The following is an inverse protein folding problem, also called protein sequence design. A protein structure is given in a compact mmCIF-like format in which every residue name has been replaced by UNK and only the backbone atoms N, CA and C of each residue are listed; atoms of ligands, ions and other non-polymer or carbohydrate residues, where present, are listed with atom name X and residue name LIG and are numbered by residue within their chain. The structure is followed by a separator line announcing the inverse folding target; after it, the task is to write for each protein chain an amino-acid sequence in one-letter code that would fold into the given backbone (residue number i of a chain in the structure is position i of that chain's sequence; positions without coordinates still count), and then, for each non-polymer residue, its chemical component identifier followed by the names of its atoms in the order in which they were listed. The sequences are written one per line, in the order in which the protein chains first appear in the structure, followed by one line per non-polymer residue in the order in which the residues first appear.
data_IF_740599790899
#
_entry.id   IF_740599790899
#
_cell.length_a   1.000
_cell.length_b   1.000
_cell.length_c   1.000
_cell.angle_alpha   90.00
_cell.angle_beta   90.00
_cell.angle_gamma   90.00
#
_symmetry.space_group_name_H-M   'P 1'
#
loop_
_entity.id
_entity.type
_entity.pdbx_description
1 polymer ?
#
# COMPACT_ATOMS: atom_id res chain seq x y z
N UNK A 1 13.26 20.48 -0.23
CA UNK A 1 12.53 20.33 -1.40
C UNK A 1 13.11 19.16 -2.47
N UNK A 2 12.01 18.25 -2.91
CA UNK A 2 12.55 16.81 -3.52
C UNK A 2 12.42 16.91 -4.82
N UNK A 3 13.52 16.50 -5.53
CA UNK A 3 13.98 16.45 -6.90
C UNK A 3 13.20 15.24 -7.58
N UNK A 4 12.16 14.91 -8.30
CA UNK A 4 11.54 14.14 -9.15
C UNK A 4 12.80 13.55 -9.83
N UNK A 5 13.58 12.61 -10.08
CA UNK A 5 14.14 11.79 -10.85
C UNK A 5 13.65 11.14 -11.92
N UNK A 6 12.54 10.36 -11.63
CA UNK A 6 11.77 9.71 -12.38
C UNK A 6 10.76 9.72 -12.25
N UNK A 7 10.36 9.14 -13.81
CA UNK A 7 8.54 9.38 -14.00
C UNK A 7 8.55 8.18 -14.83
N UNK A 8 7.74 6.96 -14.76
CA UNK A 8 6.87 6.31 -15.80
C UNK A 8 5.29 6.12 -15.24
N UNK A 9 4.50 5.69 -16.18
CA UNK A 9 3.47 5.73 -15.90
C UNK A 9 3.20 4.03 -16.16
N UNK A 10 2.59 3.50 -14.97
CA UNK A 10 1.98 1.86 -15.27
C UNK A 10 0.67 1.66 -15.95
N UNK A 11 -0.12 2.58 -15.69
CA UNK A 11 -1.45 2.40 -16.52
C UNK A 11 -2.23 4.01 -16.09
N UNK A 12 -3.50 3.99 -16.77
CA UNK A 12 -4.24 5.30 -17.08
C UNK A 12 -3.97 6.39 -15.79
N UNK A 13 -4.27 5.66 -14.55
CA UNK A 13 -4.21 6.10 -13.21
C UNK A 13 -3.46 5.78 -12.38
N UNK A 14 -1.59 5.10 -12.43
CA UNK A 14 -1.00 5.12 -11.76
C UNK A 14 0.39 5.06 -12.45
N UNK A 15 1.26 6.15 -11.73
CA UNK A 15 2.23 5.86 -11.66
C UNK A 15 3.41 5.86 -10.64
N UNK A 16 4.51 5.49 -11.03
CA UNK A 16 5.55 5.52 -10.32
C UNK A 16 6.49 7.07 -10.64
N UNK A 17 6.91 7.31 -9.45
CA UNK A 17 8.03 8.36 -9.16
C UNK A 17 9.07 8.00 -8.50
N UNK A 18 10.87 8.20 -9.13
CA UNK A 18 11.81 8.15 -8.24
C UNK A 18 12.30 9.61 -7.22
N UNK A 19 12.10 10.03 -6.33
CA UNK A 19 12.50 11.06 -5.60
C UNK A 19 13.34 11.11 -5.13
N UNK A 20 14.38 12.15 -4.80
CA UNK A 20 15.90 12.36 -4.54
C UNK A 20 15.46 12.72 -2.89
N UNK A 21 15.77 11.94 -1.67
CA UNK A 21 15.69 11.59 -0.37
C UNK A 21 16.86 10.87 0.42
N UNK A 22 17.82 11.32 0.22
CA UNK A 22 19.29 10.83 0.62
C UNK A 22 18.89 9.91 2.15
N UNK A 23 18.22 10.57 3.48
CA UNK A 23 18.23 10.55 4.86
C UNK A 23 17.06 9.63 4.83
N UNK A 24 15.83 9.61 3.85
CA UNK A 24 14.98 8.55 3.84
C UNK A 24 15.14 7.10 3.53
N UNK A 25 16.28 7.39 2.50
CA UNK A 25 16.24 6.12 1.82
C UNK A 25 17.44 5.11 2.56
N UNK A 26 17.98 5.85 3.32
CA UNK A 26 19.34 5.23 3.87
C UNK A 26 18.56 4.50 5.55
N UNK A 27 17.54 5.35 5.71
CA UNK A 27 17.29 4.64 7.23
C UNK A 27 15.66 4.26 7.38
N UNK A 28 15.26 4.02 5.63
CA UNK A 28 13.69 2.98 5.13
C UNK A 28 13.92 1.57 5.67
N UNK A 29 13.06 1.13 6.21
CA UNK A 29 12.59 -0.75 6.21
C UNK A 29 11.36 -1.05 5.59
N UNK A 30 11.46 -1.92 5.42
CA UNK A 30 10.25 -2.74 4.85
C UNK A 30 9.04 -2.54 5.82
N UNK A 31 7.98 -2.14 5.13
CA UNK A 31 6.59 -1.37 5.48
C UNK A 31 6.18 0.02 6.02
N UNK A 32 7.34 0.29 5.65
CA UNK A 32 7.44 2.23 6.07
C UNK A 32 6.79 2.96 4.91
N UNK A 33 6.09 4.08 5.40
CA UNK A 33 6.03 5.40 4.68
C UNK A 33 6.25 6.45 4.49
N UNK A 34 5.86 6.88 3.42
CA UNK A 34 6.18 8.84 3.85
C UNK A 34 4.93 9.66 4.07
N UNK A 35 4.83 10.69 4.55
CA UNK A 35 4.33 12.02 4.45
C UNK A 35 4.16 12.91 3.32
N UNK A 36 3.39 13.17 2.59
CA UNK A 36 3.94 14.02 1.49
C UNK A 36 2.98 15.46 0.72
N UNK A 37 3.79 16.15 1.02
CA UNK A 37 3.04 17.65 0.72
C UNK A 37 3.63 18.28 -0.41
N UNK A 38 2.53 18.26 -1.41
CA UNK A 38 2.84 19.02 -3.15
C UNK A 38 4.02 20.46 -2.89
N UNK A 39 2.82 21.57 -1.84
CA UNK A 39 3.49 22.72 -2.18
C UNK A 39 3.45 23.41 -0.79
N UNK A 40 3.53 24.77 -0.70
CA UNK A 40 4.29 25.11 0.93
C UNK A 40 2.29 26.20 1.21
N UNK A 41 1.34 25.98 -0.09
CA UNK A 41 0.38 27.18 -0.21
C UNK A 41 -0.38 26.23 -0.16
N UNK A 42 -0.85 25.76 1.08
CA UNK A 42 -2.41 25.07 2.12
C UNK A 42 -2.24 23.69 1.44
N UNK A 43 -1.05 23.20 0.54
CA UNK A 43 -1.37 21.53 0.29
C UNK A 43 -1.57 20.67 1.21
N UNK A 44 -2.62 20.06 1.02
CA UNK A 44 -2.86 18.83 2.07
C UNK A 44 -1.30 17.90 2.29
N UNK A 45 -1.36 16.85 3.42
CA UNK A 45 -0.52 15.99 3.49
C UNK A 45 -1.38 14.76 3.40
N UNK A 46 -0.27 13.90 2.29
CA UNK A 46 -1.06 12.59 2.28
C UNK A 46 0.20 11.54 2.56
N UNK A 47 -0.48 10.14 3.16
CA UNK A 47 0.64 8.92 3.59
C UNK A 47 0.35 8.17 1.96
N UNK A 48 1.79 8.44 1.69
CA UNK A 48 2.02 6.86 0.69
C UNK A 48 3.47 6.14 1.04
N UNK A 49 3.52 4.86 0.36
CA UNK A 49 4.05 3.76 0.78
C UNK A 49 5.68 4.15 0.41
N UNK A 50 6.45 3.68 0.68
CA UNK A 50 7.84 3.79 -0.34
C UNK A 50 8.18 1.90 -0.68
N UNK A 51 7.49 1.98 -2.32
CA UNK A 51 7.68 1.20 -2.87
C UNK A 51 9.13 0.52 -2.94
N UNK A 52 10.13 1.33 -2.78
CA UNK A 52 11.52 1.54 -3.32
C UNK A 52 12.37 2.36 -3.20
N UNK A 53 13.38 1.74 -2.81
CA UNK A 53 14.47 2.90 -2.65
C UNK A 53 16.03 2.28 -2.60
N UNK A 54 16.88 3.33 -3.15
CA UNK A 54 18.44 3.02 -3.05
C UNK A 54 19.37 4.17 -1.96
N UNK A 55 19.96 3.39 -1.22
CA UNK A 55 20.56 4.41 -0.16
C UNK A 55 22.07 5.00 -1.07
N UNK A 56 22.85 4.34 -1.65
CA UNK A 56 23.47 4.90 -2.58
C UNK A 56 23.72 5.96 -3.05
N UNK A 57 22.79 5.78 -4.26
CA UNK A 57 21.90 6.62 -5.03
C UNK A 57 21.16 8.21 -4.44
N UNK A 58 20.59 7.80 -3.14
CA UNK A 58 20.02 8.75 -2.53
C UNK A 58 18.21 9.11 -3.15
N UNK A 59 17.50 8.30 -3.46
CA UNK A 59 16.75 8.02 -3.84
C UNK A 59 15.45 7.13 -2.81
N UNK A 60 14.05 7.35 -3.41
CA UNK A 60 13.28 6.65 -2.88
C UNK A 60 11.95 6.64 -4.15
N UNK A 61 11.25 6.18 -3.94
CA UNK A 61 10.37 5.09 -5.01
C UNK A 61 8.68 5.46 -4.92
N UNK A 62 8.26 6.03 -5.67
CA UNK A 62 6.27 5.84 -4.41
C UNK A 62 5.73 5.94 -5.81
N UNK A 63 4.63 4.63 -5.70
CA UNK A 63 3.77 4.55 -6.45
C UNK A 63 2.32 5.22 -6.25
N UNK A 64 1.70 5.83 -7.06
CA UNK A 64 0.66 6.71 -6.60
C UNK A 64 -0.71 6.44 -7.82
N UNK A 65 -1.93 6.07 -7.13
CA UNK A 65 -2.81 6.03 -7.57
C UNK A 65 -3.49 7.69 -8.11
N UNK A 66 -4.10 8.21 -9.17
CA UNK A 66 -4.51 9.36 -9.06
C UNK A 66 -6.26 9.10 -8.76
N UNK A 67 -6.22 9.02 -7.59
CA UNK A 67 -7.79 9.20 -6.77
C UNK A 67 -8.33 10.45 -6.36
N UNK A 68 -7.41 11.23 -6.38
CA UNK A 68 -7.87 12.77 -5.41
C UNK A 68 -6.90 13.75 -5.97
N UNK A 69 -7.63 15.00 -5.09
CA UNK A 69 -7.08 15.89 -6.23
C UNK A 69 -5.95 16.22 -5.59
N UNK A 70 -5.03 16.12 -4.75
CA UNK A 70 -3.43 15.79 -4.40
C UNK A 70 -2.82 14.75 -4.85
N UNK A 71 -3.29 13.70 -5.01
CA UNK A 71 -2.56 12.21 -5.99
C UNK A 71 -2.94 12.98 -7.63
N UNK A 72 -3.77 13.58 -8.10
CA UNK A 72 -3.62 13.99 -9.46
C UNK A 72 -2.64 15.47 -9.81
N UNK A 73 -2.70 15.96 -8.71
CA UNK A 73 -1.59 17.14 -9.03
C UNK A 73 -0.27 16.68 -8.79
N UNK A 74 0.25 15.61 -8.00
CA UNK A 74 1.11 14.89 -7.86
C UNK A 74 1.71 14.48 -9.14
N UNK A 75 0.59 13.49 -9.37
CA UNK A 75 0.52 12.41 -10.95
C UNK A 75 0.77 13.54 -12.09
N UNK A 76 0.83 14.70 -12.23
CA UNK A 76 0.82 15.85 -13.03
C UNK A 76 2.31 16.39 -12.67
N UNK A 77 2.48 16.49 -11.93
CA UNK A 77 4.29 16.84 -12.32
C UNK A 77 5.65 16.10 -13.47
N UNK A 78 6.70 16.27 -13.44
CA UNK A 78 6.93 16.04 -14.16
C UNK A 78 8.60 15.64 -13.79
N UNK A 79 9.43 15.35 -14.21
CA UNK A 79 10.84 14.95 -14.34
C UNK A 79 11.54 15.87 -14.37
N UNK A 80 12.53 16.57 -12.87
CA UNK A 80 12.92 17.56 -12.97
C UNK A 80 12.17 18.55 -11.50
N UNK A 81 10.89 18.60 -11.81
CA UNK A 81 10.04 19.46 -11.10
C UNK A 81 10.17 18.47 -9.28
N UNK A 82 10.22 19.67 -8.37
CA UNK A 82 10.32 19.42 -6.94
C UNK A 82 9.16 19.16 -6.59
N UNK A 83 8.84 18.47 -5.15
CA UNK A 83 7.94 18.18 -3.94
C UNK A 83 8.40 19.02 -2.54
N UNK A 84 7.73 19.44 -2.24
CA UNK A 84 7.91 20.72 -0.99
C UNK A 84 8.83 20.27 -0.24
N UNK A 85 7.32 19.24 0.46
CA UNK A 85 7.87 18.05 1.67
C UNK A 85 7.72 16.65 1.89
N UNK A 86 8.51 15.92 2.13
CA UNK A 86 8.79 14.51 2.36
C UNK A 86 9.06 14.37 3.62
N UNK A 87 8.07 13.47 4.49
CA UNK A 87 8.46 13.38 6.03
C UNK A 87 8.79 11.89 5.78
N UNK A 88 9.80 11.07 6.62
CA UNK A 88 9.62 9.78 6.84
C UNK A 88 11.03 9.39 6.65
N UNK A 89 11.34 7.74 6.91
CA UNK A 89 10.75 7.24 7.22
C UNK A 89 9.39 6.92 8.35
N UNK A 90 8.26 6.54 7.93
CA UNK A 90 7.24 6.82 9.33
C UNK A 90 6.77 5.13 9.20
N UNK A 91 5.96 4.82 10.45
CA UNK A 91 5.40 4.04 10.81
C UNK A 91 6.78 2.48 11.54
N UNK A 92 6.03 1.70 11.82
CA UNK A 92 7.07 0.44 12.10
C UNK A 92 7.50 -0.49 11.06
N UNK A 93 8.80 -1.02 11.08
CA UNK A 93 9.06 -1.77 9.75
C UNK A 93 8.45 -2.93 9.84
N UNK A 94 8.43 -3.91 8.82
CA UNK A 94 7.05 -5.21 9.15
C UNK A 94 7.70 -6.16 9.67
N UNK A 95 7.46 -6.84 10.17
CA UNK A 95 8.17 -7.72 11.25
C UNK A 95 8.09 -9.27 9.96
N UNK A 96 9.28 -9.08 9.43
CA UNK A 96 9.76 -9.99 9.19
C UNK A 96 10.49 -11.36 9.57
N UNK A 97 9.96 -12.86 9.45
CA UNK A 97 10.87 -13.97 10.28
C UNK A 97 11.01 -14.71 9.21
N UNK A 98 11.91 -16.05 9.54
CA UNK A 98 11.58 -17.41 8.94
C UNK A 98 10.74 -18.12 9.10
N UNK A 99 9.68 -18.25 8.40
CA UNK A 99 8.16 -19.22 9.21
C UNK A 99 7.96 -20.13 8.27
N UNK A 100 8.53 -20.48 7.23
CA UNK A 100 8.11 -21.86 6.09
C UNK A 100 7.53 -20.55 4.80
N UNK A 101 6.66 -20.60 4.71
CA UNK A 101 5.14 -20.29 3.63
C UNK A 101 4.74 -19.27 3.57
N UNK A 102 4.74 -18.30 3.09
CA UNK A 102 4.14 -16.76 3.07
C UNK A 102 3.12 -16.33 1.91
N UNK A 103 2.06 -16.23 2.06
CA UNK A 103 1.28 -16.20 0.79
C UNK A 103 1.23 -14.15 1.14
N UNK A 104 1.35 -13.51 0.11
CA UNK A 104 1.41 -12.67 0.03
C UNK A 104 0.13 -11.63 -0.96
N UNK A 105 -0.95 -11.32 0.00
CA UNK A 105 -2.08 -10.65 -1.05
C UNK A 105 -2.35 -9.41 -1.47
N UNK A 106 -2.20 -9.02 -2.49
CA UNK A 106 -2.50 -7.57 -3.22
C UNK A 106 -3.67 -7.31 -3.91
N UNK A 107 -4.12 -5.91 -3.41
CA UNK A 107 -5.02 -5.53 -4.50
C UNK A 107 -4.94 -4.04 -4.79
N UNK A 108 -4.80 -4.31 -6.54
CA UNK A 108 -4.57 -2.89 -6.77
C UNK A 108 -3.64 -2.56 -6.62
N UNK A 109 -3.40 -1.25 -6.21
CA UNK A 109 -1.94 -0.78 -5.98
C UNK A 109 -1.10 -1.10 -4.72
N UNK A 110 -1.94 -1.92 -3.82
CA UNK A 110 -1.36 -2.69 -3.13
C UNK A 110 -0.23 -3.41 -3.21
N UNK A 111 0.30 -4.18 -4.18
CA UNK A 111 1.53 -4.72 -4.63
C UNK A 111 2.52 -4.05 -4.59
N UNK A 112 2.41 -2.86 -4.72
CA UNK A 112 3.93 -2.21 -4.53
C UNK A 112 4.32 -1.90 -2.99
N UNK A 113 3.40 -1.20 -2.19
CA UNK A 113 3.70 -1.45 -0.68
C UNK A 113 4.05 -2.82 -0.53
N UNK A 114 3.80 -4.14 -1.26
CA UNK A 114 3.89 -5.39 -0.50
C UNK A 114 5.40 -5.67 -1.03
N UNK A 115 5.25 -4.95 -2.05
CA UNK A 115 7.15 -5.47 -3.61
C UNK A 115 8.32 -5.25 -1.99
N UNK A 116 8.85 -4.41 -1.11
CA UNK A 116 9.85 -4.65 -0.18
C UNK A 116 9.30 -5.53 0.84
N UNK A 117 8.26 -5.83 1.16
CA UNK A 117 7.96 -6.84 2.62
C UNK A 117 8.09 -7.87 1.71
N UNK A 118 7.69 -8.62 -0.02
CA UNK A 118 8.12 -9.89 -0.47
C UNK A 118 9.27 -9.60 -0.41
N UNK A 119 10.18 -8.63 -0.83
CA UNK A 119 11.71 -8.91 -0.66
C UNK A 119 12.66 -9.37 0.25
N UNK A 120 11.95 -9.34 1.73
CA UNK A 120 12.56 -9.14 2.70
C UNK A 120 11.87 -10.49 3.20
N UNK A 121 11.14 -11.16 2.96
CA UNK A 121 10.29 -12.42 3.36
C UNK A 121 11.16 -13.49 2.71
N UNK A 122 11.45 -13.26 1.60
CA UNK A 122 12.11 -13.86 0.26
C UNK A 122 13.56 -14.20 0.52
N UNK A 123 14.40 -13.11 1.22
CA UNK A 123 15.82 -12.54 1.63
C UNK A 123 16.09 -13.50 2.92
N UNK A 124 14.78 -13.66 3.71
CA UNK A 124 14.87 -14.27 5.09
C UNK A 124 14.56 -16.13 4.51
N UNK A 125 14.53 -16.22 3.72
CA UNK A 125 14.66 -17.87 3.20
C UNK A 125 13.22 -18.06 3.37
N UNK A 126 11.81 -17.81 2.90
CA UNK A 126 10.55 -18.62 3.47
C UNK A 126 10.23 -18.63 1.60
N UNK A 127 9.37 -19.60 1.71
CA UNK A 127 8.32 -19.98 0.44
C UNK A 127 7.78 -18.38 -0.15
N UNK A 128 7.40 -18.06 -1.34
CA UNK A 128 6.91 -16.73 -1.26
C UNK A 128 5.42 -17.26 -2.33
N UNK A 129 4.37 -17.28 -1.87
CA UNK A 129 3.16 -17.26 -2.88
C UNK A 129 2.34 -16.06 -2.86
N UNK A 130 2.52 -15.13 -4.34
CA UNK A 130 1.80 -14.11 -4.18
C UNK A 130 0.72 -14.04 -4.80
N UNK A 131 -0.65 -13.15 -4.44
CA UNK A 131 -1.71 -13.36 -5.13
C UNK A 131 -2.28 -11.76 -5.69
N UNK A 132 -1.71 -11.21 -6.91
CA UNK A 132 -2.34 -9.81 -7.30
C UNK A 132 -3.62 -10.05 -8.08
N UNK A 133 -4.75 -9.48 -7.35
CA UNK A 133 -5.68 -9.00 -7.22
C UNK A 133 -5.60 -7.40 -8.28
N UNK A 134 -6.35 -7.58 -9.46
CA UNK A 134 -7.16 -5.87 -10.30
C UNK A 134 -8.66 -5.83 -10.74
N UNK A 135 -9.18 -4.97 -10.55
CA UNK A 135 -10.63 -4.49 -11.31
C UNK A 135 -10.38 -5.79 -12.75
N UNK A 136 -9.39 -5.74 -13.51
CA UNK A 136 -8.87 -5.74 -14.88
C UNK A 136 -7.54 -5.38 -15.53
N UNK A 137 -7.63 -6.00 -16.71
CA UNK A 137 -5.56 -6.14 -16.85
C UNK A 137 -4.97 -4.56 -16.62
N UNK A 138 -5.76 -3.79 -17.27
CA UNK A 138 -4.76 -2.70 -17.35
C UNK A 138 -4.04 -1.82 -15.94
N UNK A 139 -4.72 -2.97 -14.71
CA UNK A 139 -4.89 -2.23 -13.56
C UNK A 139 -3.40 -3.30 -13.03
N UNK A 140 -3.43 -4.26 -13.26
CA UNK A 140 -1.76 -4.92 -13.59
C UNK A 140 -0.73 -4.06 -13.11
N UNK A 141 -0.29 -3.96 -12.18
CA UNK A 141 1.42 -3.29 -12.01
C UNK A 141 2.13 -4.13 -11.32
N UNK A 142 3.46 -4.23 -11.21
CA UNK A 142 4.43 -4.81 -10.58
C UNK A 142 4.18 -6.45 -10.82
N UNK A 143 4.35 -6.75 -11.61
CA UNK A 143 3.96 -8.55 -12.61
C UNK A 143 5.08 -8.77 -12.51
N UNK A 144 5.96 -8.23 -13.32
CA UNK A 144 7.53 -8.69 -13.35
C UNK A 144 8.22 -8.49 -12.42
N UNK A 145 8.54 -7.61 -11.57
CA UNK A 145 9.04 -7.62 -10.85
C UNK A 145 8.41 -8.75 -9.50
N UNK A 146 7.53 -8.77 -8.88
CA UNK A 146 6.66 -9.91 -8.22
C UNK A 146 7.18 -11.29 -8.37
N UNK A 147 7.30 -11.04 -10.42
CA UNK A 147 7.77 -12.85 -10.71
C UNK A 147 8.90 -13.09 -10.36
N UNK A 148 9.81 -11.97 -10.38
CA UNK A 148 11.48 -12.24 -10.47
C UNK A 148 11.36 -13.08 -8.87
N UNK A 149 10.34 -12.60 -7.99
CA UNK A 149 11.08 -12.81 -6.39
C UNK A 149 9.63 -14.32 -5.87
N UNK A 150 8.83 -14.11 -6.34
CA UNK A 150 7.56 -15.09 -5.80
C UNK A 150 8.27 -16.54 -6.51
N UNK A 151 8.06 -17.59 -5.78
CA UNK A 151 8.03 -19.25 -6.09
C UNK A 151 7.03 -19.61 -6.87
N UNK A 152 5.54 -18.87 -6.58
CA UNK A 152 4.49 -19.14 -7.01
C UNK A 152 3.65 -17.69 -6.95
N UNK A 153 3.58 -17.18 -8.55
CA UNK A 153 2.33 -16.11 -8.92
C UNK A 153 1.05 -16.11 -9.42
N UNK A 154 -0.06 -15.97 -8.44
CA UNK A 154 -1.34 -15.91 -8.67
C UNK A 154 -1.90 -14.52 -9.02
N UNK A 155 -2.25 -14.39 -10.92
CA UNK A 155 -2.90 -13.21 -10.54
C UNK A 155 -4.87 -13.61 -11.00
N UNK A 156 -5.05 -12.41 -10.66
CA UNK A 156 -6.94 -12.79 -10.47
C UNK A 156 -7.08 -11.36 -11.18
N UNK A 157 -7.97 -11.20 -12.20
CA UNK A 157 -9.08 -9.82 -11.97
C UNK A 157 -10.72 -10.21 -11.76
N UNK A 158 -11.22 -9.36 -11.22
CA UNK A 158 -12.58 -9.21 -11.20
C UNK A 158 -13.42 -9.77 -12.29
N UNK A 159 -12.92 -8.82 -13.65
CA UNK A 159 -13.50 -9.29 -15.34
C UNK A 159 -13.50 -10.53 -15.33
N UNK A 160 -12.19 -11.02 -15.99
CA UNK A 160 -11.70 -12.04 -16.38
C UNK A 160 -10.58 -11.90 -17.53
N UNK A 161 -10.43 -10.19 -17.16
CA UNK A 161 -9.81 -9.98 -18.75
C UNK A 161 -8.09 -10.12 -18.68
N UNK A 162 -7.80 -10.74 -17.62
CA UNK A 162 -6.44 -11.32 -17.49
C UNK A 162 -6.04 -12.47 -16.10
N UNK A 163 -5.50 -13.52 -16.53
CA UNK A 163 -5.13 -14.60 -15.21
C UNK A 163 -6.53 -15.12 -15.27
N UNK A 164 -6.89 -15.27 -13.97
CA UNK A 164 -7.96 -16.20 -13.23
C UNK A 164 -8.92 -14.76 -13.32
N UNK A 165 -10.60 -15.12 -13.50
CA UNK A 165 -11.82 -14.36 -13.02
C UNK A 165 -12.10 -14.83 -11.93
N UNK A 166 -11.85 -14.25 -10.47
CA UNK A 166 -11.97 -14.41 -9.24
C UNK A 166 -11.62 -13.08 -8.69
N UNK A 167 -11.92 -12.50 -6.92
CA UNK A 167 -11.61 -11.70 -5.79
C UNK A 167 -10.22 -13.10 -5.25
N UNK A 168 -9.39 -12.45 -5.15
CA UNK A 168 -8.25 -12.56 -4.49
C UNK A 168 -8.31 -13.61 -3.07
N UNK A 169 -9.54 -13.73 -2.53
CA UNK A 169 -10.11 -14.36 -1.42
C UNK A 169 -10.33 -16.07 -1.76
N UNK A 170 -10.55 -15.63 -3.25
CA UNK A 170 -10.48 -17.49 -3.78
C UNK A 170 -9.72 -18.26 -4.01
N UNK A 171 -8.30 -17.68 -4.18
CA UNK A 171 -7.21 -18.71 -4.32
C UNK A 171 -6.40 -18.47 -3.13
N UNK A 172 -6.57 -17.32 -2.72
CA UNK A 172 -6.58 -17.74 -0.85
C UNK A 172 -6.82 -18.89 -0.40
N UNK A 173 -8.25 -18.50 -0.25
CA UNK A 173 -9.13 -19.73 0.42
C UNK A 173 -8.62 -21.48 -0.02
N UNK A 174 -8.37 -21.27 -1.43
CA UNK A 174 -7.15 -22.79 -1.93
C UNK A 174 -6.00 -22.87 -1.46
N UNK A 175 -5.32 -21.77 -0.92
CA UNK A 175 -4.16 -21.90 -0.35
C UNK A 175 -4.50 -22.76 0.90
N UNK A 176 -5.63 -22.00 2.20
CA UNK A 176 -5.46 -22.23 3.17
C UNK A 176 -6.56 -23.30 3.46
N UNK A 177 -7.01 -24.01 2.24
CA UNK A 177 -7.32 -25.44 2.28
C UNK A 177 -6.50 -26.33 1.65
N UNK A 178 -5.51 -26.57 1.59
CA UNK A 178 -4.33 -27.22 0.54
C UNK A 178 -3.91 -28.01 1.68
N UNK A 179 -3.12 -28.97 1.15
CA UNK A 179 -2.38 -30.02 2.10
C UNK A 179 -1.01 -29.38 3.07
N UNK A 180 -0.65 -28.22 2.12
CA UNK A 180 0.23 -27.34 3.22
C UNK A 180 0.05 -25.87 2.76
N UNK A 181 -0.85 -25.79 3.81
CA UNK A 181 -1.32 -24.21 3.94
C UNK A 181 -0.33 -23.14 4.46
N UNK A 182 -0.24 -21.71 3.94
CA UNK A 182 0.63 -20.91 4.74
C UNK A 182 0.91 -21.01 5.99
N UNK A 183 1.75 -20.31 6.30
CA UNK A 183 2.49 -20.28 7.90
C UNK A 183 1.76 -18.90 8.27
N UNK A 184 1.91 -18.08 7.28
CA UNK A 184 1.75 -16.90 7.73
C UNK A 184 0.71 -15.86 5.87
N UNK A 185 0.18 -15.00 6.38
CA UNK A 185 -0.72 -14.59 5.44
C UNK A 185 -0.47 -12.71 5.58
N UNK A 186 -0.18 -12.48 4.43
CA UNK A 186 0.59 -11.08 4.74
C UNK A 186 -0.73 -10.38 3.30
N UNK A 187 -1.85 -9.01 3.84
CA UNK A 187 -3.06 -8.66 2.88
C UNK A 187 -2.75 -7.59 2.49
N UNK A 188 -2.36 -6.74 1.48
CA UNK A 188 -2.60 -5.15 1.16
C UNK A 188 -3.32 -4.71 0.25
N UNK A 189 -4.45 -3.84 0.41
CA UNK A 189 -5.27 -3.05 -0.45
C UNK A 189 -6.19 -2.73 -0.35
N UNK A 190 -7.47 -2.60 -0.51
CA UNK A 190 -8.82 -2.00 0.11
C UNK A 190 -9.16 -2.47 1.28
N UNK A 191 -9.60 -1.30 1.86
CA UNK A 191 -9.77 -1.96 3.24
C UNK A 191 -10.60 -3.09 3.50
N UNK A 192 -11.60 -3.31 2.35
CA UNK A 192 -12.90 -4.05 1.84
C UNK A 192 -11.99 -5.96 1.66
N UNK A 193 -11.02 -5.42 0.96
CA UNK A 193 -10.19 -6.56 0.57
C UNK A 193 -9.65 -6.88 1.37
N UNK A 194 -8.74 -6.57 2.54
CA UNK A 194 -8.09 -6.36 3.57
C UNK A 194 -8.89 -7.72 4.98
N UNK A 195 -10.30 -6.86 4.76
CA UNK A 195 -11.37 -7.02 5.80
C UNK A 195 -11.67 -8.54 5.34
N UNK A 196 -11.71 -8.74 4.23
CA UNK A 196 -11.91 -10.77 3.95
C UNK A 196 -11.19 -11.44 3.20
N UNK A 197 -9.62 -10.56 3.34
CA UNK A 197 -8.51 -11.81 3.88
C UNK A 197 -8.28 -12.07 5.05
N UNK A 198 -8.78 -11.88 6.05
CA UNK A 198 -8.87 -11.50 7.17
C UNK A 198 -9.85 -12.72 7.44
N UNK A 199 -11.22 -12.51 7.10
CA UNK A 199 -12.57 -13.87 7.30
C UNK A 199 -12.13 -14.77 6.51
N UNK A 200 -11.27 -14.86 5.42
CA UNK A 200 -10.76 -16.17 4.78
C UNK A 200 -9.90 -16.72 5.54
N UNK A 201 -9.03 -16.00 6.45
CA UNK A 201 -7.52 -17.06 6.66
C UNK A 201 -8.46 -17.88 8.26
N UNK A 202 -9.68 -16.85 8.63
CA UNK A 202 -9.87 -16.75 10.73
C UNK A 202 -10.22 -18.13 10.94
N UNK A 203 -11.10 -19.17 10.18
CA UNK A 203 -11.09 -20.41 10.19
C UNK A 203 -10.49 -21.93 10.15
N UNK A 204 -8.88 -21.14 9.46
CA UNK A 204 -7.93 -22.19 9.47
C UNK A 204 -6.72 -21.75 10.34
N UNK A 205 -7.29 -20.82 11.42
CA UNK A 205 -6.29 -20.30 12.39
C UNK A 205 -4.69 -19.61 11.95
N UNK A 206 -4.81 -19.15 10.49
CA UNK A 206 -3.51 -18.66 9.48
C UNK A 206 -3.44 -17.21 10.28
N UNK A 207 -2.38 -17.00 10.80
CA UNK A 207 -1.67 -15.83 11.01
C UNK A 207 -1.96 -14.62 9.85
N UNK A 208 -2.33 -13.78 10.07
CA UNK A 208 -3.01 -12.94 8.94
C UNK A 208 -2.34 -11.48 9.12
N UNK A 209 -1.63 -10.65 8.58
CA UNK A 209 -1.08 -9.14 8.88
C UNK A 209 -1.75 -8.60 7.91
N UNK A 210 -2.12 -7.42 8.35
CA UNK A 210 -2.65 -6.44 7.31
C UNK A 210 -1.72 -4.81 7.08
N UNK A 211 -1.44 -4.79 6.18
CA UNK A 211 -1.21 -2.98 6.60
C UNK A 211 -2.25 -2.03 6.02
N UNK A 212 -2.78 -1.43 7.39
CA UNK A 212 -3.65 -0.59 6.96
C UNK A 212 -3.50 1.47 6.34
N UNK A 213 -4.41 1.44 5.65
CA UNK A 213 -4.86 3.01 4.51
C UNK A 213 -5.61 3.84 5.60
N UNK A 214 -5.34 4.34 6.52
CA UNK A 214 -6.43 5.40 7.39
C UNK A 214 -5.72 6.75 6.81
N UNK A 215 -6.84 7.89 7.58
CA UNK A 215 -6.53 9.07 7.17
C UNK A 215 -5.69 9.36 7.81
N UNK A 216 -4.30 10.18 7.39
CA UNK A 216 -3.38 10.92 8.02
C UNK A 216 -3.02 12.26 8.51
N UNK A 217 -2.82 12.78 9.44
CA UNK A 217 -2.01 14.23 8.87
C UNK A 217 -0.92 14.28 9.03
N UNK A 218 -0.60 14.05 10.43
CA UNK A 218 0.33 14.41 11.01
C UNK A 218 1.26 12.93 10.87
N UNK A 219 1.37 11.96 10.87
CA UNK A 219 1.68 10.92 10.38
C UNK A 219 3.09 10.72 11.67
N UNK A 220 3.13 11.25 13.18
CA UNK A 220 3.85 11.41 14.00
C UNK A 220 3.21 10.82 15.12
N UNK A 221 1.76 10.58 15.47
CA UNK A 221 1.31 9.97 16.54
C UNK A 221 0.94 11.73 17.32
N UNK A 222 0.80 12.49 16.83
CA UNK A 222 0.10 13.68 17.56
C UNK A 222 -1.27 14.46 17.22
N UNK A 223 -1.90 14.14 16.54
CA UNK A 223 -3.34 13.99 16.38
C UNK A 223 -4.47 12.70 16.37
N UNK A 224 -4.36 11.78 16.32
CA UNK A 224 -5.28 10.75 16.42
C UNK A 224 -6.18 10.27 14.92
N UNK A 225 -6.09 11.18 14.26
CA UNK A 225 -6.58 11.03 12.95
C UNK A 225 -6.84 9.98 12.17
N UNK A 226 -5.18 8.99 11.99
CA UNK A 226 -5.19 7.76 11.47
C UNK A 226 -5.23 6.65 12.44
N UNK A 227 -6.95 7.14 13.68
CA UNK A 227 -6.66 5.95 14.92
C UNK A 227 -7.98 4.85 14.37
N UNK A 228 -7.30 3.80 14.81
CA UNK A 228 -8.01 2.63 14.55
C UNK A 228 -8.38 1.89 15.96
N UNK A 229 -9.14 0.98 16.00
CA UNK A 229 -9.82 0.17 16.94
C UNK A 229 -8.69 -1.51 16.72
N UNK A 230 -8.14 -1.70 17.34
CA UNK A 230 -7.65 -3.38 17.28
C UNK A 230 -7.82 -3.91 18.42
N UNK A 231 -8.49 -4.76 18.62
CA UNK A 231 -8.15 -6.03 20.18
C UNK A 231 -9.67 -5.29 21.15
N UNK A 232 -9.89 -4.00 20.64
CA UNK A 232 -11.14 -3.31 21.57
C UNK A 232 -10.04 -2.17 22.10
N UNK A 233 -8.94 -1.79 21.46
CA UNK A 233 -8.01 -0.83 22.19
C UNK A 233 -7.72 0.44 20.70
N UNK A 234 -7.69 1.78 21.56
CA UNK A 234 -7.71 2.39 20.40
C UNK A 234 -5.82 2.61 19.83
N UNK A 235 -5.97 2.40 18.65
CA UNK A 235 -3.93 2.22 17.76
C UNK A 235 -3.98 3.34 17.33
N UNK A 236 -2.67 4.18 16.96
CA UNK A 236 -2.76 5.26 15.85
C UNK A 236 -1.74 4.44 14.86
N UNK A 237 -1.99 4.42 13.76
CA UNK A 237 -1.64 3.32 12.74
C UNK A 237 -0.32 4.12 12.12
N UNK A 238 0.02 5.22 12.23
CA UNK A 238 1.19 5.76 11.84
C UNK A 238 2.41 5.65 12.54
N UNK A 239 2.11 5.51 14.35
CA UNK A 239 3.07 5.02 15.29
C UNK A 239 2.84 3.40 15.67
N UNK A 240 1.68 3.10 16.14
CA UNK A 240 1.57 1.79 16.33
C UNK A 240 1.69 0.81 15.16
N UNK A 241 1.48 1.26 14.16
CA UNK A 241 1.40 0.06 12.61
C UNK A 241 2.37 0.53 11.74
N UNK A 242 2.07 0.59 10.45
CA UNK A 242 0.63 0.67 9.97
C UNK A 242 0.28 -0.93 9.78
N UNK A 243 0.89 -1.87 10.10
CA UNK A 243 0.53 -3.37 10.34
C UNK A 243 -0.23 -4.02 11.03
N UNK A 244 -0.68 -4.85 11.40
CA UNK A 244 -1.56 -5.23 12.19
C UNK A 244 -2.18 -6.32 12.43
N UNK A 245 -2.39 -7.39 13.22
CA UNK A 245 -3.19 -8.59 13.06
C UNK A 245 -4.49 -8.15 12.84
N UNK A 246 -4.67 -8.82 11.25
CA UNK A 246 -5.86 -8.85 10.78
C UNK A 246 -7.66 -9.36 11.36
N UNK A 247 -7.24 -10.27 12.23
CA UNK A 247 -8.09 -10.67 12.90
C UNK A 247 -8.53 -10.05 14.35
N UNK A 248 -8.02 -8.90 14.33
CA UNK A 248 -8.38 -7.79 15.54
C UNK A 248 -8.96 -6.74 15.35
N UNK A 249 -8.88 -6.40 14.01
CA UNK A 249 -9.01 -4.60 13.19
C UNK A 249 -10.64 -4.99 13.10
N UNK A 250 -11.44 -3.44 13.60
CA UNK A 250 -12.41 -3.24 13.21
C UNK A 250 -12.31 -2.55 12.01
N UNK A 251 -12.97 -2.97 10.83
CA UNK A 251 -12.38 -2.74 9.22
C UNK A 251 -13.70 -2.14 9.65
N UNK A 252 -15.12 -2.26 9.88
CA UNK A 252 -16.14 -1.38 9.40
C UNK A 252 -16.54 -0.26 10.26
N UNK A 253 -15.27 0.27 11.63
CA UNK A 253 -15.45 1.37 12.09
C UNK A 253 -14.40 2.55 11.34
N UNK A 254 -13.26 1.39 10.67
CA UNK A 254 -12.19 1.91 9.91
C UNK A 254 -12.93 2.54 8.64
N UNK A 255 -13.77 1.72 7.59
CA UNK A 255 -14.43 2.06 6.23
C UNK A 255 -15.51 3.18 6.58
N UNK A 256 -15.81 3.26 7.76
CA UNK A 256 -17.06 4.31 8.24
C UNK A 256 -15.87 5.69 7.88
N UNK A 257 -14.77 6.02 9.03
CA UNK A 257 -14.13 6.70 9.25
C UNK A 257 -13.23 7.39 7.84
N UNK A 258 -12.81 6.70 7.31
CA UNK A 258 -12.86 6.57 5.69
C UNK A 258 -13.21 7.69 4.78
N UNK A 259 -15.18 7.61 5.12
CA UNK A 259 -15.38 8.14 4.22
C UNK A 259 -16.07 9.59 5.20
N UNK A 260 -15.19 10.03 5.77
CA UNK A 260 -15.85 11.24 6.96
C UNK A 260 -15.77 12.26 6.25
N UNK A 261 -14.90 12.71 4.90
CA UNK A 261 -14.29 13.83 3.87
C UNK A 261 -14.98 13.72 2.68
N UNK A 262 -15.50 12.68 2.16
CA UNK A 262 -15.97 11.97 0.62
C UNK A 262 -16.30 13.60 -0.12
N UNK A 263 -17.67 13.93 0.48
CA UNK A 263 -17.99 15.03 -0.10
C UNK A 263 -17.50 16.14 -0.09
N UNK A 264 -16.01 16.65 0.27
CA UNK A 264 -15.24 17.68 0.45
C UNK A 264 -14.45 16.92 -0.77
N UNK A 265 -13.83 16.18 -0.81
CA UNK A 265 -12.82 14.87 -1.89
C UNK A 265 -13.43 15.41 -3.21
N UNK A 266 -14.76 14.63 -3.19
CA UNK A 266 -15.50 15.00 -4.55
C UNK A 266 -15.40 15.75 -5.13
N UNK A 267 -15.95 17.21 -4.55
CA UNK A 267 -15.74 18.78 -4.84
C UNK A 267 -14.34 18.85 -5.24
N UNK A 268 -13.42 18.86 -4.34
CA UNK A 268 -12.05 19.38 -4.65
C UNK A 268 -11.44 18.43 -6.01
N UNK A 269 -11.46 17.41 -5.99
CA UNK A 269 -11.63 16.27 -7.09
C UNK A 269 -11.95 16.96 -8.68
N UNK A 270 -13.32 17.32 -8.76
CA UNK A 270 -14.24 17.65 -9.49
C UNK A 270 -13.39 19.70 -10.09
N UNK A 271 -13.01 19.95 -9.04
CA UNK A 271 -12.06 21.43 -9.24
C UNK A 271 -10.83 20.78 -10.36
N UNK A 272 -10.29 19.73 -9.48
CA UNK A 272 -8.56 19.77 -10.12
C UNK A 272 -9.00 19.16 -11.37
N UNK A 273 -10.30 18.15 -12.02
CA UNK A 273 -10.25 17.81 -13.12
C UNK A 273 -10.57 18.70 -14.13
N UNK A 274 -11.31 19.62 -13.85
CA UNK A 274 -12.27 20.55 -14.63
C UNK A 274 -10.74 22.37 -14.73
N UNK A 275 -9.74 21.91 -14.32
CA UNK A 275 -8.36 23.19 -14.59
C UNK A 275 -8.81 24.04 -13.73
N UNK A 276 -9.66 23.93 -12.73
CA UNK A 276 -10.20 25.57 -12.21
C UNK A 276 -9.35 25.43 -10.94
N UNK A 277 -8.09 25.46 -10.67
CA UNK A 277 -7.24 26.25 -9.81
C UNK A 277 -7.53 27.52 -9.10
N UNK A 278 -8.07 27.33 -7.73
CA UNK A 278 -7.74 28.06 -7.22
C UNK A 278 -6.67 28.24 -5.98
#
# INVERSE_FOLDING_TARGET
MHKILEKRQYSPEVFYLRVEAPEIAKNRHPGQFVIVQIDTNFGERVPLTIADANAEEGWIALVIQAVGATTIKLCNKNVGDSIAAILGPLGRPSHITKCGTVACVCGGIGVAPMYPIAQAFKKAGNKLIVIIGARNKDLIVFEDEMKAIADELIITTDDGSYGRKALVTVPLKELCESQTPPDEVFAIGPPIMMKFCAETTRPFGIKTTVSLNTIMIDGTGMCGGCRVTVDNQIKFVCVDGPEFDAHKVDFDNMMMRMKAFRGREDQDRHKCKSGIFN
#
